data_IF_372199520447
#
_entry.id   IF_372199520447
#
_cell.length_a   1.000
_cell.length_b   1.000
_cell.length_c   1.000
_cell.angle_alpha   90.00
_cell.angle_beta   90.00
_cell.angle_gamma   90.00
#
_symmetry.space_group_name_H-M   'P 1'
#
loop_
_entity.id
_entity.type
_entity.pdbx_description
1 polymer ?
#
# COMPACT_ATOMS: atom_id res chain seq x y z
N UNK A 1 6.87 6.57 8.77
CA UNK A 1 6.62 5.58 7.69
C UNK A 1 5.72 6.03 7.57
N UNK A 2 4.35 6.55 8.24
CA UNK A 2 3.16 7.53 8.10
C UNK A 2 2.21 8.24 7.14
N UNK A 3 3.92 9.59 7.36
CA UNK A 3 3.53 10.80 6.59
C UNK A 3 4.18 10.37 4.96
N UNK A 4 4.77 9.34 4.99
CA UNK A 4 5.49 8.43 3.78
C UNK A 4 3.94 7.73 3.04
N UNK A 5 3.73 7.05 3.83
CA UNK A 5 2.21 6.88 3.30
C UNK A 5 1.31 6.93 2.97
N UNK A 6 0.59 8.61 3.86
CA UNK A 6 -0.16 9.62 2.72
C UNK A 6 0.42 10.07 2.08
N UNK A 7 1.46 10.46 1.29
CA UNK A 7 1.88 10.97 0.24
C UNK A 7 2.21 10.09 -1.03
N UNK A 8 2.38 8.56 -0.45
CA UNK A 8 2.48 7.47 -1.22
C UNK A 8 2.04 7.94 -3.10
N UNK A 9 1.20 8.18 -3.09
CA UNK A 9 0.36 8.00 -4.30
C UNK A 9 0.57 9.73 -5.09
N UNK A 10 0.81 10.45 -4.59
CA UNK A 10 1.67 11.52 -4.78
C UNK A 10 3.15 11.41 -5.51
N UNK A 11 3.59 10.39 -4.50
CA UNK A 11 5.14 10.35 -5.17
C UNK A 11 5.65 9.39 -6.27
N UNK A 12 4.25 8.16 -6.32
CA UNK A 12 4.25 7.80 -7.76
C UNK A 12 4.07 7.85 -8.42
N UNK A 13 2.68 8.56 -8.11
CA UNK A 13 2.62 9.55 -9.27
C UNK A 13 3.33 10.40 -9.96
N UNK A 14 4.57 11.01 -9.47
CA UNK A 14 5.46 11.73 -10.04
C UNK A 14 6.28 10.63 -10.58
N UNK A 15 6.73 9.84 -9.64
CA UNK A 15 7.68 8.79 -10.04
C UNK A 15 7.91 7.87 -11.52
N UNK A 16 6.06 7.88 -11.35
CA UNK A 16 5.72 7.46 -12.57
C UNK A 16 6.25 8.17 -14.26
N UNK A 17 6.61 9.30 -14.05
CA UNK A 17 6.62 10.29 -15.05
C UNK A 17 8.61 10.06 -15.53
N UNK A 18 9.15 10.06 -14.04
CA UNK A 18 10.52 10.10 -14.01
C UNK A 18 10.86 8.95 -14.10
N UNK A 19 10.57 7.89 -14.03
CA UNK A 19 10.40 6.45 -14.28
C UNK A 19 10.99 5.83 -16.06
N UNK A 20 10.45 7.02 -16.86
CA UNK A 20 10.49 7.04 -18.20
C UNK A 20 11.75 7.60 -18.72
N UNK A 21 12.40 8.86 -17.90
CA UNK A 21 14.07 8.59 -18.06
C UNK A 21 15.07 8.58 -17.23
N UNK A 22 14.88 8.03 -16.11
CA UNK A 22 15.89 7.31 -15.08
C UNK A 22 15.25 5.74 -14.33
N UNK A 23 16.43 4.78 -15.00
CA UNK A 23 16.30 3.43 -14.57
C UNK A 23 16.02 2.86 -12.98
N UNK A 24 16.81 3.76 -11.95
CA UNK A 24 16.62 3.20 -10.72
C UNK A 24 15.16 3.84 -10.27
N UNK A 25 14.68 4.66 -10.82
CA UNK A 25 13.34 5.25 -10.20
C UNK A 25 12.53 4.37 -10.90
N UNK A 26 12.57 3.76 -11.90
CA UNK A 26 11.64 2.70 -12.77
C UNK A 26 11.94 1.29 -11.86
N UNK A 27 13.10 0.90 -11.25
CA UNK A 27 13.58 -0.16 -10.67
C UNK A 27 12.72 0.44 -9.01
N UNK A 28 12.51 1.56 -8.28
CA UNK A 28 12.17 1.73 -7.03
C UNK A 28 10.54 1.25 -7.20
N UNK A 29 9.81 2.08 -8.05
CA UNK A 29 8.56 2.03 -8.19
C UNK A 29 8.35 0.76 -8.72
N UNK A 30 8.52 -0.28 -9.42
CA UNK A 30 8.41 -1.60 -9.35
C UNK A 30 8.44 -2.56 -8.22
N UNK A 31 9.74 -2.47 -7.41
CA UNK A 31 9.85 -2.85 -5.95
C UNK A 31 8.14 -2.13 -5.43
N UNK A 32 8.13 -1.30 -5.37
CA UNK A 32 7.20 -0.73 -4.37
C UNK A 32 6.06 -1.06 -4.87
N UNK A 33 5.25 -1.34 -5.76
CA UNK A 33 4.45 -1.68 -6.38
C UNK A 33 4.17 -3.35 -6.09
N UNK A 34 4.85 -3.73 -6.42
CA UNK A 34 4.88 -5.28 -6.07
C UNK A 34 4.95 -5.62 -4.25
N UNK A 35 5.51 -4.56 -4.17
CA UNK A 35 5.80 -5.57 -2.43
C UNK A 35 4.38 -4.30 -1.45
N UNK A 36 3.35 -3.56 -1.98
CA UNK A 36 2.77 -3.12 -1.77
C UNK A 36 1.64 -3.85 -2.10
N UNK A 37 1.40 -4.92 -3.04
CA UNK A 37 0.85 -5.71 -3.36
C UNK A 37 0.44 -7.12 -2.94
N UNK A 38 1.93 -7.08 -2.48
CA UNK A 38 2.66 -8.34 -1.74
C UNK A 38 1.86 -8.34 -0.34
N UNK A 39 1.80 -7.15 0.05
CA UNK A 39 1.15 -6.64 1.58
C UNK A 39 -0.50 -6.09 1.71
N UNK A 40 -0.76 -6.92 0.87
CA UNK A 40 -2.26 -7.33 0.72
C UNK A 40 -3.14 -5.37 0.60
N UNK A 41 -2.12 -4.51 0.00
CA UNK A 41 -2.66 -2.79 -0.78
C UNK A 41 -2.63 -2.15 0.62
N UNK A 42 -2.06 -2.58 1.72
CA UNK A 42 -2.17 -1.50 3.00
C UNK A 42 -3.48 -1.71 3.24
N UNK A 43 -4.51 -2.50 3.22
CA UNK A 43 -5.79 -2.70 3.71
C UNK A 43 -5.57 -3.11 5.19
N UNK A 44 -4.59 -3.30 5.68
CA UNK A 44 -4.52 -4.19 7.01
C UNK A 44 -4.27 -2.48 8.28
N UNK A 45 -5.28 -2.03 9.04
CA UNK A 45 -5.48 -1.15 9.59
C UNK A 45 -3.88 -1.31 10.72
N UNK A 46 -3.37 0.24 11.01
CA UNK A 46 -2.11 0.29 11.68
C UNK A 46 -0.64 -0.52 11.58
N UNK A 47 -0.64 -1.18 10.09
CA UNK A 47 0.32 -2.45 9.27
C UNK A 47 1.57 -1.35 9.39
N UNK A 48 1.79 -0.05 9.53
CA UNK A 48 2.76 0.69 9.85
C UNK A 48 3.45 1.32 11.10
N UNK A 49 2.50 1.42 12.16
CA UNK A 49 2.60 1.41 13.33
C UNK A 49 2.29 1.09 14.26
N UNK A 50 2.33 -0.28 13.87
CA UNK A 50 2.70 -1.44 14.79
C UNK A 50 3.23 -2.40 14.77
N UNK A 51 4.04 -2.71 15.43
CA UNK A 51 5.31 -3.32 15.52
C UNK A 51 5.01 -4.50 15.40
N UNK A 52 3.76 -5.22 16.08
CA UNK A 52 3.44 -6.59 15.72
C UNK A 52 2.72 -7.09 14.76
N UNK A 53 2.76 -5.76 14.22
CA UNK A 53 1.86 -6.64 13.14
C UNK A 53 2.17 -7.15 11.83
N UNK A 54 1.85 -8.27 11.52
CA UNK A 54 2.44 -9.33 10.84
C UNK A 54 3.01 -8.52 9.44
N UNK A 55 2.13 -7.57 8.85
CA UNK A 55 2.65 -6.65 7.75
C UNK A 55 4.03 -5.62 8.08
N UNK A 56 4.27 -5.14 9.52
CA UNK A 56 5.45 -4.05 9.75
C UNK A 56 6.42 -4.05 8.83
N UNK A 57 6.45 -5.14 8.64
CA UNK A 57 8.43 -5.49 8.09
C UNK A 57 8.46 -5.12 6.61
N UNK A 58 6.61 -5.76 6.33
CA UNK A 58 6.64 -5.36 4.29
C UNK A 58 6.13 -3.87 3.92
N UNK A 59 5.39 -3.67 5.10
CA UNK A 59 4.77 -2.07 5.00
C UNK A 59 6.00 -1.73 4.65
N UNK A 60 6.84 -1.45 5.55
CA UNK A 60 8.31 -0.50 5.83
C UNK A 60 8.64 -0.49 4.37
N UNK A 61 9.00 -1.60 3.82
CA UNK A 61 9.56 -1.88 2.89
C UNK A 61 9.67 -0.90 1.72
N UNK A 62 8.26 -1.22 1.24
CA UNK A 62 7.49 -0.36 0.22
C UNK A 62 7.49 0.74 0.55
N UNK A 63 7.39 1.83 1.73
CA UNK A 63 7.57 3.24 2.07
C UNK A 63 9.16 3.51 1.76
N UNK A 64 9.73 2.42 2.60
CA UNK A 64 11.40 2.90 2.37
C UNK A 64 11.47 3.20 0.65
N UNK A 65 11.05 2.36 -0.21
CA UNK A 65 11.05 2.61 -1.44
C UNK A 65 10.21 3.92 -1.95
N UNK A 66 9.81 4.03 -1.82
CA UNK A 66 8.72 5.84 -1.30
C UNK A 66 9.52 6.60 -1.32
N UNK A 67 10.27 6.97 -0.18
CA UNK A 67 11.16 7.53 0.20
C UNK A 67 12.56 7.90 -0.46
N UNK A 68 12.99 6.61 -0.80
CA UNK A 68 14.36 6.86 -1.79
C UNK A 68 13.87 7.24 -3.45
N UNK A 69 12.60 7.34 -3.75
CA UNK A 69 12.51 7.50 -5.06
C UNK A 69 12.11 9.00 -5.01
N UNK A 70 11.67 9.65 -3.63
CA UNK A 70 11.34 11.40 -3.12
C UNK A 70 12.74 11.84 -3.50
N UNK A 71 13.49 11.16 -2.41
CA UNK A 71 15.23 11.23 -2.50
C UNK A 71 15.67 11.96 -3.64
N UNK A 72 15.69 10.78 -4.52
CA UNK A 72 16.38 10.56 -5.62
C UNK A 72 15.99 11.93 -6.41
N UNK A 73 14.23 12.01 -7.03
CA UNK A 73 13.66 12.54 -7.89
C UNK A 73 13.97 14.13 -7.58
N UNK A 74 14.12 14.44 -6.39
CA UNK A 74 14.46 15.79 -5.67
C UNK A 74 16.16 15.96 -6.45
N UNK A 75 17.00 15.36 -6.57
CA UNK A 75 18.53 15.15 -6.96
C UNK A 75 18.67 15.47 -8.57
N UNK A 76 17.38 14.96 -9.24
CA UNK A 76 17.35 14.98 -10.59
C UNK A 76 16.75 16.07 -11.30
N UNK A 77 16.95 16.73 -12.86
CA UNK A 77 16.76 17.81 -13.42
C UNK A 77 15.26 17.82 -13.28
N UNK A 78 14.98 16.49 -13.61
CA UNK A 78 13.15 16.46 -14.10
C UNK A 78 12.01 16.64 -13.06
N UNK A 79 11.24 17.58 -13.34
CA UNK A 79 9.76 18.22 -13.00
C UNK A 79 10.62 18.39 -11.80
N UNK A 80 11.74 19.09 -11.69
CA UNK A 80 12.77 19.37 -10.30
C UNK A 80 11.69 20.82 -9.42
N UNK A 81 11.25 21.76 -9.51
CA UNK A 81 9.88 22.29 -8.85
C UNK A 81 8.85 21.39 -8.01
N UNK A 82 8.23 20.49 -9.04
CA UNK A 82 7.35 19.27 -8.10
C UNK A 82 8.03 18.51 -7.28
N UNK A 83 9.29 18.13 -7.42
CA UNK A 83 10.31 16.99 -6.62
C UNK A 83 10.39 17.89 -5.44
N UNK A 84 11.39 18.77 -5.80
CA UNK A 84 11.40 19.66 -4.58
C UNK A 84 10.36 19.91 -3.74
N UNK A 85 8.93 20.30 -4.04
CA UNK A 85 8.18 21.05 -3.20
C UNK A 85 7.55 19.51 -2.44
N UNK A 86 7.38 18.52 -3.21
CA UNK A 86 6.61 17.24 -3.14
C UNK A 86 7.72 16.73 -1.44
N UNK A 87 8.92 17.09 -1.86
CA UNK A 87 10.17 16.24 -0.99
C UNK A 87 9.67 17.35 0.18
N UNK A 88 10.15 18.59 0.11
CA UNK A 88 10.10 19.68 1.49
C UNK A 88 8.92 19.17 2.09
N UNK A 89 7.27 19.11 1.68
CA UNK A 89 6.37 18.90 2.51
C UNK A 89 6.05 17.76 3.11
N UNK A 90 6.86 16.51 2.62
CA UNK A 90 6.86 15.44 3.40
C UNK A 90 7.94 15.37 4.38
N UNK A 91 9.15 16.06 4.23
CA UNK A 91 9.90 16.44 5.08
C UNK A 91 9.41 17.15 6.44
N UNK A 92 8.86 17.64 6.03
CA UNK A 92 8.21 19.13 6.93
C UNK A 92 7.19 18.23 7.97
N UNK A 93 6.16 17.59 7.09
CA UNK A 93 4.98 16.40 7.82
C UNK A 93 6.43 15.23 9.00
N UNK A 94 7.50 15.02 8.47
CA UNK A 94 7.78 13.70 9.17
C UNK A 94 8.77 14.62 10.55
N UNK A 95 8.64 15.96 10.36
CA UNK A 95 9.54 16.59 11.57
C UNK A 95 8.63 16.68 11.97
N UNK A 96 7.27 17.48 12.08
CA UNK A 96 6.36 17.92 12.79
C UNK A 96 6.02 16.66 13.47
N UNK A 97 5.90 15.54 13.27
CA UNK A 97 5.16 14.28 13.87
C UNK A 97 6.27 13.28 14.30
N UNK A 98 7.47 14.37 14.32
CA UNK A 98 8.45 13.01 15.17
C UNK A 98 8.74 12.23 14.37
N UNK A 99 8.37 11.73 13.57
CA UNK A 99 8.88 10.57 12.76
C UNK A 99 10.09 9.92 11.88
N UNK A 100 10.92 11.42 11.94
CA UNK A 100 12.24 11.84 11.71
C UNK A 100 13.21 10.79 12.84
N UNK A 101 12.82 11.16 14.04
CA UNK A 101 13.86 10.91 15.53
C UNK A 101 13.58 9.28 15.42
N UNK A 102 12.32 8.55 15.45
CA UNK A 102 12.10 7.37 15.65
C UNK A 102 11.84 6.06 14.20
N UNK A 103 13.25 5.28 15.01
CA UNK A 103 14.01 4.38 13.96
C UNK A 103 12.85 2.88 14.22
N UNK A 104 12.33 2.82 13.20
CA UNK A 104 11.41 1.64 13.98
C UNK A 104 12.23 0.63 13.60
N UNK A 105 11.81 -0.95 14.38
CA UNK A 105 13.05 -1.76 14.12
C UNK A 105 13.27 -2.21 12.72
N UNK A 106 12.53 -2.41 11.89
CA UNK A 106 12.15 -2.69 10.18
C UNK A 106 12.93 -1.68 9.10
N UNK A 107 12.90 -0.43 9.87
CA UNK A 107 13.57 0.78 9.00
C UNK A 107 15.13 0.55 9.15
N UNK A 108 15.72 -0.23 10.02
CA UNK A 108 17.23 -0.38 9.92
C UNK A 108 17.45 -1.20 9.06
N UNK A 109 16.84 -1.77 8.54
CA UNK A 109 17.19 -3.25 7.98
C UNK A 109 17.82 -2.89 6.87
N UNK A 110 18.72 -3.63 6.14
CA UNK A 110 19.60 -3.44 4.54
C UNK A 110 18.36 -3.01 3.41
N UNK A 111 18.20 -2.09 3.00
CA UNK A 111 17.09 -2.16 1.81
C UNK A 111 17.47 -2.67 0.79
N UNK A 112 17.02 -3.61 0.28
CA UNK A 112 17.20 -4.14 -0.63
C UNK A 112 16.23 -4.81 -1.41
N UNK A 113 16.41 -4.04 -2.91
CA UNK A 113 14.98 -4.39 -3.64
C UNK A 113 15.63 -5.49 -4.79
N UNK A 114 16.14 -6.04 -4.58
CA UNK A 114 16.17 -7.65 -5.37
C UNK A 114 15.38 -8.69 -4.74
N UNK A 115 15.11 -8.66 -3.32
CA UNK A 115 14.00 -9.20 -2.34
C UNK A 115 12.99 -8.74 -1.76
N UNK A 116 11.84 -9.69 -2.21
CA UNK A 116 10.48 -9.33 -1.69
C UNK A 116 10.63 -9.27 0.07
N UNK A 117 9.49 -8.74 0.91
CA UNK A 117 9.86 -9.09 1.76
C UNK A 117 8.26 -9.93 2.33
N UNK A 118 8.10 -10.62 2.50
CA UNK A 118 7.18 -11.56 2.66
C UNK A 118 6.54 -11.04 4.28
N UNK A 119 5.30 -10.77 4.43
CA UNK A 119 3.99 -10.72 5.26
C UNK A 119 4.59 -11.93 6.44
N UNK A 120 4.75 -11.96 7.87
CA UNK A 120 5.22 -13.02 8.85
C UNK A 120 3.18 -13.44 8.75
N UNK A 121 2.97 -14.53 8.53
CA UNK A 121 1.66 -15.27 8.01
C UNK A 121 1.53 -16.00 9.13
N UNK A 122 2.51 -16.43 9.51
CA UNK A 122 2.33 -17.10 11.09
C UNK A 122 1.33 -16.26 12.15
N UNK A 123 2.00 -15.19 12.36
CA UNK A 123 1.34 -14.58 13.36
C UNK A 123 0.08 -13.24 13.00
N UNK A 124 -0.61 -13.59 11.45
CA UNK A 124 -2.30 -12.86 11.71
C UNK A 124 -2.99 -13.77 12.14
N UNK A 125 -2.96 -14.49 12.76
CA UNK A 125 -4.31 -15.61 13.87
C UNK A 125 -3.72 -15.04 15.42
N UNK A 126 -2.83 -14.51 15.39
CA UNK A 126 -2.33 -13.96 16.96
C UNK A 126 -2.25 -12.25 16.77
N UNK A 127 -2.83 -11.84 15.76
CA UNK A 127 -2.74 -10.23 15.76
C UNK A 127 -3.66 -10.27 15.32
N UNK A 128 -4.83 -9.66 16.42
CA UNK A 128 -6.67 -9.60 16.75
C UNK A 128 -6.59 -8.49 15.70
N UNK A 129 -5.82 -7.10 15.59
CA UNK A 129 -6.65 -6.15 14.54
C UNK A 129 -6.46 -7.12 12.97
N UNK A 130 -5.34 -7.75 12.53
CA UNK A 130 -5.49 -8.30 11.05
C UNK A 130 -6.56 -9.39 10.98
N UNK A 131 -6.61 -10.05 12.06
CA UNK A 131 -7.61 -11.15 12.19
C UNK A 131 -8.91 -10.45 11.84
N UNK A 132 -9.03 -9.46 12.43
CA UNK A 132 -10.71 -9.15 12.39
C UNK A 132 -10.65 -8.15 10.48
N UNK A 133 -9.50 -7.91 9.94
CA UNK A 133 -9.78 -7.31 8.73
C UNK A 133 -9.50 -8.51 7.82
N UNK A 134 -9.08 -9.87 7.96
CA UNK A 134 -9.14 -11.01 6.84
C UNK A 134 -10.19 -11.31 6.94
N UNK A 135 -11.15 -11.47 8.44
CA UNK A 135 -12.73 -11.85 8.48
C UNK A 135 -13.54 -11.50 7.99
N UNK A 136 -13.28 -9.99 8.03
CA UNK A 136 -14.23 -8.96 7.28
C UNK A 136 -14.17 -8.71 5.90
N UNK A 137 -13.04 -8.74 5.34
CA UNK A 137 -13.06 -9.56 4.03
C UNK A 137 -13.97 -10.42 3.50
N UNK A 138 -13.38 -11.31 3.78
CA UNK A 138 -14.47 -13.02 3.35
C UNK A 138 -15.50 -12.94 3.93
N UNK A 139 -16.06 -12.22 4.92
CA UNK A 139 -17.16 -11.96 4.74
C UNK A 139 -18.22 -11.22 4.04
N UNK A 140 -17.18 -10.00 3.72
CA UNK A 140 -17.71 -9.04 2.95
C UNK A 140 -17.94 -10.24 1.01
N UNK A 141 -16.80 -10.68 1.20
CA UNK A 141 -16.53 -11.28 -0.87
C UNK A 141 -18.31 -12.67 -0.33
N UNK A 142 -18.41 -13.01 0.96
CA UNK A 142 -19.05 -14.45 0.77
C UNK A 142 -20.75 -13.72 0.47
N UNK A 143 -21.39 -12.49 1.33
CA UNK A 143 -22.33 -11.58 1.27
C UNK A 143 -22.46 -11.37 -0.17
N UNK A 144 -21.33 -10.73 -0.55
CA UNK A 144 -21.48 -10.20 -2.09
C UNK A 144 -21.98 -11.57 -3.17
N UNK A 145 -21.51 -13.17 -2.87
CA UNK A 145 -21.92 -13.77 -3.54
C UNK A 145 -23.27 -14.37 -3.31
N UNK A 146 -23.47 -14.23 -1.96
CA UNK A 146 -25.38 -14.54 -1.29
C UNK A 146 -26.22 -13.62 -2.27
N UNK A 147 -25.92 -12.02 -2.49
CA UNK A 147 -26.52 -11.03 -3.17
C UNK A 147 -26.71 -11.39 -4.40
N UNK A 148 -25.29 -11.58 -5.25
CA UNK A 148 -25.51 -11.66 -6.92
C UNK A 148 -26.12 -12.85 -6.89
N UNK A 149 -26.28 -14.23 -5.98
CA UNK A 149 -27.14 -15.48 -6.45
C UNK A 149 -28.60 -15.20 -6.58
N UNK A 150 -28.58 -14.44 -4.95
CA UNK A 150 -30.31 -13.97 -5.10
C UNK A 150 -30.54 -13.38 -6.06
N UNK A 151 -30.19 -12.06 -6.48
CA UNK A 151 -30.47 -11.55 -7.26
C UNK A 151 -30.70 -12.18 -8.90
N UNK A 152 -29.94 -12.64 -9.35
CA UNK A 152 -30.05 -13.77 -10.45
C UNK A 152 -31.17 -14.76 -10.35
N UNK A 153 -31.18 -15.09 -9.35
CA UNK A 153 -32.49 -16.03 -9.24
C UNK A 153 -34.10 -15.49 -9.25
N UNK A 154 -33.86 -14.11 -8.72
CA UNK A 154 -34.95 -12.89 -8.56
C UNK A 154 -35.22 -12.85 -10.24
N UNK A 155 -34.15 -12.12 -11.01
CA UNK A 155 -34.34 -11.48 -12.35
C UNK A 155 -34.93 -12.92 -13.41
N UNK A 156 -34.09 -14.19 -13.26
CA UNK A 156 -34.55 -15.12 -14.10
C UNK A 156 -36.08 -15.50 -13.64
N UNK A 157 -36.30 -15.99 -12.58
CA UNK A 157 -37.84 -15.50 -12.23
C UNK A 157 -38.70 -14.84 -12.56
N UNK A 158 -38.64 -13.09 -12.85
CA UNK A 158 -39.32 -12.38 -13.36
C UNK A 158 -39.51 -12.46 -14.49
N UNK A 159 -38.31 -12.71 -15.39
CA UNK A 159 -37.94 -12.96 -16.96
C UNK A 159 -38.57 -13.93 -17.05
N UNK A 160 -38.85 -15.11 -16.47
CA UNK A 160 -40.01 -16.59 -17.28
C UNK A 160 -41.26 -16.35 -16.72
N UNK A 161 -41.82 -15.34 -16.60
CA UNK A 161 -43.35 -15.68 -15.79
C UNK A 161 -43.60 -14.98 -17.00
N UNK A 162 -44.55 -16.19 -17.96
CA UNK A 162 -45.60 -15.72 -19.26
C UNK A 162 -46.35 -14.36 -19.07
N UNK A 163 -46.47 -13.88 -20.23
CA UNK A 163 -47.23 -13.08 -20.38
C UNK A 163 -48.43 -13.44 -20.15
N UNK A 164 -49.58 -13.53 -19.41
CA UNK A 164 -51.08 -13.54 -19.56
C UNK A 164 -51.66 -12.97 -20.70
N UNK A 165 -52.06 -13.78 -21.71
CA UNK A 165 -53.24 -13.25 -22.54
C UNK A 165 -54.67 -13.26 -21.96
#
# INVERSE_FOLDING_TARGET
MTVIADHRVEIEMLASWVAMKDREIAKLLTFARRQHSRCLWGLVPRSIEDEASPLNGCSHAYLAADQAMLARMRALPFWQDKAIALYDKVERGMIEQGSSLVLCAFSATIFNIASLVEPDWHDFATHLPSLFTLLGVVTLMLAGLVVSGVWLVHNVRANSAPNGV
#
